data_IF_129058319264
#
_entry.id   IF_129058319264
#
_cell.length_a   1.000
_cell.length_b   1.000
_cell.length_c   1.000
_cell.angle_alpha   90.00
_cell.angle_beta   90.00
_cell.angle_gamma   90.00
#
_symmetry.space_group_name_H-M   'P 1'
#
loop_
_entity.id
_entity.type
_entity.pdbx_description
1 polymer ?
#
# COMPACT_ATOMS: atom_id res chain seq x y z
N UNK A 1 9.44 14.26 -24.54
CA UNK A 1 10.47 13.31 -23.81
C UNK A 1 10.97 12.39 -24.40
N UNK A 2 11.96 11.60 -24.58
CA UNK A 2 12.30 10.52 -25.25
C UNK A 2 13.06 9.36 -23.97
N UNK A 3 13.14 9.05 -23.70
CA UNK A 3 13.95 7.55 -23.23
C UNK A 3 15.03 6.36 -23.98
N UNK A 4 16.02 6.88 -24.09
CA UNK A 4 16.58 6.45 -24.90
C UNK A 4 16.81 4.73 -24.98
N UNK A 5 16.40 4.25 -23.88
CA UNK A 5 17.08 2.54 -23.43
C UNK A 5 16.34 2.48 -22.38
N UNK A 6 14.50 1.74 -22.95
CA UNK A 6 14.09 1.09 -21.98
C UNK A 6 14.66 0.13 -20.34
N UNK A 7 14.35 -0.12 -19.56
CA UNK A 7 14.73 -0.84 -18.37
C UNK A 7 14.09 -2.17 -19.03
N UNK A 8 15.17 -3.31 -18.67
CA UNK A 8 15.15 -4.47 -19.02
C UNK A 8 13.65 -5.08 -19.00
N UNK A 9 12.97 -4.88 -17.79
CA UNK A 9 11.58 -5.23 -17.62
C UNK A 9 10.63 -5.15 -18.96
N UNK A 10 11.16 -4.24 -19.52
CA UNK A 10 9.86 -4.14 -20.98
C UNK A 10 10.22 -4.71 -22.02
N UNK A 11 11.23 -5.30 -22.11
CA UNK A 11 11.41 -6.27 -22.97
C UNK A 11 11.08 -7.55 -23.64
N UNK A 12 10.40 -8.11 -22.62
CA UNK A 12 9.32 -9.30 -23.04
C UNK A 12 8.34 -8.61 -22.96
N UNK A 13 7.67 -7.07 -22.66
CA UNK A 13 6.18 -6.59 -22.95
C UNK A 13 6.18 -6.37 -24.24
N UNK A 14 7.33 -5.71 -24.87
CA UNK A 14 7.31 -5.05 -26.10
C UNK A 14 6.56 -5.88 -26.98
N UNK A 15 6.64 -6.90 -27.61
CA UNK A 15 5.68 -7.73 -28.37
C UNK A 15 4.62 -7.64 -28.40
N UNK A 16 4.37 -7.72 -27.00
CA UNK A 16 2.64 -7.29 -26.90
C UNK A 16 2.34 -5.99 -27.46
N UNK A 17 3.01 -4.74 -27.42
CA UNK A 17 2.73 -3.84 -27.52
C UNK A 17 2.60 -3.98 -29.32
N UNK A 18 3.70 -4.42 -29.90
CA UNK A 18 3.57 -4.26 -31.08
C UNK A 18 3.06 -5.12 -31.77
N UNK A 19 2.60 -6.91 -31.44
CA UNK A 19 1.30 -7.35 -32.26
C UNK A 19 -0.48 -6.53 -32.08
N UNK A 20 -0.49 -5.64 -31.40
CA UNK A 20 -1.23 -4.63 -31.22
C UNK A 20 -1.68 -3.80 -32.11
N UNK A 21 -0.38 -3.16 -32.22
CA UNK A 21 -0.33 -2.17 -32.76
C UNK A 21 -0.40 -2.34 -34.65
N UNK A 22 0.40 -3.68 -34.93
CA UNK A 22 0.15 -4.37 -36.41
C UNK A 22 -1.29 -4.61 -36.82
N UNK A 23 -2.64 -4.81 -35.64
CA UNK A 23 -3.59 -4.98 -35.48
C UNK A 23 -4.27 -3.80 -36.10
N UNK A 24 -3.69 -2.53 -36.12
CA UNK A 24 -4.33 -1.63 -36.27
C UNK A 24 -4.64 -0.80 -34.96
N UNK A 25 -4.13 -0.83 -34.03
CA UNK A 25 -4.58 -0.26 -32.39
C UNK A 25 -3.84 0.14 -31.72
N UNK A 26 -3.90 1.59 -31.09
CA UNK A 26 -3.05 2.07 -30.13
C UNK A 26 -2.96 0.87 -29.35
N UNK A 27 -1.36 1.10 -28.85
CA UNK A 27 -0.52 0.35 -27.49
C UNK A 27 0.39 1.18 -26.90
N UNK A 28 0.03 1.25 -25.29
CA UNK A 28 1.22 2.28 -24.35
C UNK A 28 1.45 1.05 -22.78
N UNK A 29 2.49 1.51 -22.93
CA UNK A 29 2.75 1.09 -21.68
C UNK A 29 2.29 2.56 -20.35
N UNK A 30 1.89 2.06 -19.19
CA UNK A 30 0.62 3.67 -18.60
C UNK A 30 1.06 3.40 -16.97
N UNK A 31 0.45 4.63 -16.04
CA UNK A 31 0.96 4.03 -14.74
C UNK A 31 1.89 4.27 -13.67
N UNK A 32 2.09 3.15 -13.41
CA UNK A 32 3.57 3.09 -12.06
C UNK A 32 4.50 2.95 -12.90
N UNK A 33 4.46 2.13 -14.13
CA UNK A 33 6.10 1.80 -14.86
C UNK A 33 6.17 2.81 -15.46
N UNK A 34 5.93 3.93 -15.93
CA UNK A 34 6.28 4.95 -17.07
C UNK A 34 6.79 6.33 -15.64
N UNK A 35 6.09 6.76 -14.74
CA UNK A 35 6.75 7.10 -13.67
C UNK A 35 7.85 6.63 -13.27
N UNK A 36 7.79 5.19 -12.91
CA UNK A 36 8.66 4.78 -11.96
C UNK A 36 10.20 4.30 -12.40
N UNK A 37 10.22 4.36 -14.36
CA UNK A 37 11.34 4.78 -15.19
C UNK A 37 11.80 6.02 -15.34
N UNK A 38 10.66 6.92 -15.18
CA UNK A 38 11.41 8.86 -15.25
C UNK A 38 12.51 8.16 -13.71
N UNK A 39 11.57 8.33 -13.01
CA UNK A 39 12.32 8.41 -11.85
C UNK A 39 13.27 7.59 -11.35
N UNK A 40 13.91 6.58 -12.60
CA UNK A 40 14.56 5.55 -11.66
C UNK A 40 14.44 4.91 -10.81
N UNK A 41 13.19 4.85 -10.49
CA UNK A 41 12.58 3.78 -9.45
C UNK A 41 12.31 2.25 -9.64
N UNK A 42 12.38 1.84 -8.94
CA UNK A 42 12.22 0.06 -9.04
C UNK A 42 10.92 -0.25 -9.42
N UNK A 43 10.64 -1.36 -10.94
CA UNK A 43 9.84 -1.32 -11.72
C UNK A 43 9.73 -2.87 -10.93
N UNK A 44 7.99 -3.20 -10.63
CA UNK A 44 7.56 -4.17 -10.11
C UNK A 44 6.28 -4.81 -11.29
N UNK A 45 5.81 -3.95 -11.55
CA UNK A 45 4.18 -4.52 -12.41
C UNK A 45 4.46 -3.49 -14.07
N UNK A 46 4.03 -4.41 -15.03
CA UNK A 46 4.17 -3.56 -16.71
C UNK A 46 2.61 -3.25 -16.74
N UNK A 47 2.21 -2.06 -16.71
CA UNK A 47 0.76 -1.80 -17.09
C UNK A 47 0.88 -1.71 -19.06
N UNK A 48 -0.62 -2.24 -19.42
CA UNK A 48 -0.68 -1.88 -20.86
C UNK A 48 -1.96 -1.09 -21.31
N UNK A 49 -2.32 0.17 -21.38
CA UNK A 49 -3.61 0.71 -22.47
C UNK A 49 -3.26 0.66 -23.38
N UNK A 50 -4.71 0.50 -24.29
CA UNK A 50 -4.51 0.17 -25.48
C UNK A 50 -6.16 0.62 -26.18
N UNK A 51 -6.61 1.07 -27.46
CA UNK A 51 -7.88 1.53 -27.94
C UNK A 51 -8.01 0.33 -28.32
N UNK A 52 -7.60 -1.23 -28.50
CA UNK A 52 -8.23 -2.30 -28.70
C UNK A 52 -9.27 -2.69 -27.87
N UNK A 53 -10.50 -3.41 -28.07
CA UNK A 53 -11.69 -3.85 -26.65
C UNK A 53 -11.15 -5.02 -26.35
N UNK A 54 -12.04 -5.27 -25.60
CA UNK A 54 -11.68 -6.87 -25.17
C UNK A 54 -11.66 -7.89 -26.13
N UNK A 55 -12.68 -7.88 -26.66
CA UNK A 55 -13.22 -8.64 -28.04
C UNK A 55 -11.93 -8.45 -28.93
N UNK A 56 -11.19 -7.42 -29.52
CA UNK A 56 -10.22 -7.31 -30.54
C UNK A 56 -9.10 -8.46 -30.05
N UNK A 57 -8.81 -7.84 -28.12
CA UNK A 57 -7.54 -7.93 -27.87
C UNK A 57 -7.58 -9.62 -27.70
N UNK A 58 -8.60 -9.98 -27.39
CA UNK A 58 -8.79 -11.69 -27.38
C UNK A 58 -8.83 -12.34 -28.61
N UNK A 59 -8.90 -11.44 -30.07
CA UNK A 59 -9.24 -12.04 -31.11
C UNK A 59 -7.38 -12.21 -31.45
N UNK A 60 -6.42 -10.95 -30.99
CA UNK A 60 -5.29 -10.77 -31.73
C UNK A 60 -4.28 -12.10 -30.60
N UNK A 61 -4.71 -12.52 -29.79
CA UNK A 61 -3.61 -13.15 -28.83
C UNK A 61 -4.44 -14.66 -28.45
N UNK A 62 -4.19 -15.38 -28.90
CA UNK A 62 -4.18 -16.60 -28.27
C UNK A 62 -4.33 -17.25 -26.86
N UNK A 63 -3.88 -16.46 -26.44
CA UNK A 63 -3.88 -17.21 -24.58
C UNK A 63 -4.20 -15.56 -24.18
N UNK A 64 -5.49 -15.61 -23.36
CA UNK A 64 -5.97 -14.93 -22.68
C UNK A 64 -6.85 -15.03 -21.31
N UNK A 65 -6.73 -14.07 -20.47
CA UNK A 65 -7.45 -14.36 -18.73
C UNK A 65 -8.05 -13.03 -19.07
N UNK A 66 -9.62 -13.49 -18.29
CA UNK A 66 -10.16 -12.59 -18.08
C UNK A 66 -10.24 -12.15 -16.70
N UNK A 67 -9.03 -11.16 -16.62
CA UNK A 67 -9.29 -10.45 -14.62
C UNK A 67 -10.23 -9.16 -14.58
N UNK A 68 -10.57 -9.23 -15.38
CA UNK A 68 -11.86 -7.75 -15.04
C UNK A 68 -12.26 -6.70 -16.16
N UNK A 69 -12.58 -7.98 -17.33
CA UNK A 69 -13.57 -7.94 -18.40
C UNK A 69 -14.79 -6.28 -18.45
N UNK A 70 -15.29 -6.42 -17.52
CA UNK A 70 -16.43 -5.62 -16.99
C UNK A 70 -15.73 -4.16 -16.85
N UNK A 71 -14.18 -3.84 -17.04
CA UNK A 71 -13.61 -2.76 -16.81
C UNK A 71 -12.51 -2.70 -18.04
N UNK A 72 -12.69 -3.54 -18.74
CA UNK A 72 -12.16 -3.28 -19.89
C UNK A 72 -10.25 -4.32 -20.02
N UNK A 73 -10.11 -4.90 -18.54
CA UNK A 73 -8.88 -5.61 -18.52
C UNK A 73 -9.29 -6.83 -19.07
N UNK A 74 -7.96 -7.10 -19.73
CA UNK A 74 -7.72 -8.54 -20.19
C UNK A 74 -6.26 -9.04 -19.71
N UNK A 75 -5.78 -10.38 -19.34
CA UNK A 75 -4.21 -10.57 -18.87
C UNK A 75 -4.32 -11.41 -20.23
N UNK A 76 -3.28 -10.73 -21.04
CA UNK A 76 -2.45 -11.91 -21.90
C UNK A 76 -1.32 -12.35 -21.09
N UNK A 77 -1.46 -13.57 -21.57
CA UNK A 77 -0.12 -14.73 -21.50
C UNK A 77 0.80 -14.64 -22.63
N UNK A 78 1.96 -14.12 -22.03
CA UNK A 78 3.16 -14.31 -23.57
C UNK A 78 4.11 -14.62 -22.80
N UNK A 79 4.87 -16.17 -23.26
CA UNK A 79 6.05 -16.95 -22.39
C UNK A 79 6.05 -16.59 -21.18
N UNK A 80 4.86 -17.24 -20.69
CA UNK A 80 4.97 -17.70 -19.27
C UNK A 80 4.72 -16.13 -18.31
N UNK A 81 4.62 -14.97 -18.97
CA UNK A 81 4.09 -13.89 -18.17
C UNK A 81 2.97 -13.52 -18.40
N UNK A 82 2.31 -12.61 -17.80
CA UNK A 82 0.53 -11.92 -17.54
C UNK A 82 1.03 -10.75 -17.70
N UNK A 83 0.75 -9.96 -18.66
CA UNK A 83 0.22 -8.47 -18.97
C UNK A 83 -0.84 -8.27 -19.03
N UNK A 84 -1.38 -7.47 -17.52
CA UNK A 84 -2.49 -6.71 -18.06
C UNK A 84 -2.78 -5.88 -18.74
N UNK A 85 -3.69 -6.07 -19.88
CA UNK A 85 -3.87 -4.59 -21.14
C UNK A 85 -5.23 -4.19 -20.48
N UNK A 86 -5.55 -3.22 -20.63
CA UNK A 86 -6.36 -2.21 -20.50
C UNK A 86 -6.60 -1.75 -21.60
N UNK A 87 -8.43 -1.72 -21.91
CA UNK A 87 -8.95 -0.83 -23.45
C UNK A 87 -8.93 0.35 -22.38
N UNK A 88 -8.79 1.48 -23.41
CA UNK A 88 -8.87 2.59 -23.14
C UNK A 88 -10.44 2.83 -22.85
N UNK A 89 -10.89 3.71 -21.74
CA UNK A 89 -11.82 4.16 -21.03
C UNK A 89 -12.26 5.23 -20.67
N UNK A 90 -14.00 5.59 -20.62
CA UNK A 90 -14.14 6.89 -19.60
C UNK A 90 -15.09 6.17 -18.55
N UNK A 91 -15.16 6.86 -17.75
CA UNK A 91 -16.13 6.35 -16.28
C UNK A 91 -17.21 7.81 -16.19
N UNK A 92 -18.13 7.08 -16.00
CA UNK A 92 -19.36 8.09 -15.45
C UNK A 92 -20.12 7.13 -14.36
N UNK A 93 -21.10 8.31 -13.84
CA UNK A 93 -21.99 8.31 -12.44
C UNK A 93 -21.04 7.50 -11.71
N UNK A 94 -20.95 7.98 -10.58
CA UNK A 94 -20.24 7.19 -9.29
C UNK A 94 -21.15 6.53 -8.31
N UNK A 95 -21.36 5.51 -7.80
CA UNK A 95 -22.10 4.93 -7.03
C UNK A 95 -21.19 4.39 -5.94
N UNK A 96 -21.61 5.27 -4.59
CA UNK A 96 -20.22 5.32 -3.56
C UNK A 96 -19.40 5.74 -3.36
N UNK A 97 -19.01 6.34 -4.29
CA UNK A 97 -17.46 7.08 -4.75
C UNK A 97 -16.55 6.24 -4.70
N UNK A 98 -17.00 5.30 -5.99
CA UNK A 98 -16.07 4.25 -5.80
C UNK A 98 -16.18 3.65 -7.27
N UNK A 99 -17.01 3.20 -7.50
CA UNK A 99 -17.84 2.27 -8.85
C UNK A 99 -18.45 2.94 -9.60
N UNK A 100 -17.63 3.15 -10.86
CA UNK A 100 -18.82 3.95 -11.78
C UNK A 100 -19.98 3.37 -12.13
N UNK A 101 -20.93 3.78 -12.53
CA UNK A 101 -22.01 3.31 -12.74
C UNK A 101 -22.03 2.93 -14.29
N UNK A 102 -21.56 3.76 -15.19
CA UNK A 102 -20.95 3.08 -16.45
C UNK A 102 -19.41 3.04 -17.02
N UNK A 103 -19.22 1.97 -17.34
CA UNK A 103 -17.77 2.20 -17.86
C UNK A 103 -18.07 1.94 -19.57
N UNK A 104 -17.51 2.98 -20.60
CA UNK A 104 -17.76 3.67 -21.80
C UNK A 104 -15.75 3.28 -22.31
N UNK A 105 -16.36 2.38 -23.53
CA UNK A 105 -14.97 1.86 -23.91
C UNK A 105 -14.84 3.35 -24.71
N UNK A 106 -13.29 3.36 -25.08
CA UNK A 106 -12.87 4.97 -26.29
C UNK A 106 -11.76 4.16 -26.96
N UNK A 107 -11.54 5.09 -28.11
CA UNK A 107 -10.72 4.99 -28.64
C UNK A 107 -9.51 5.91 -28.53
N UNK A 108 -9.95 7.01 -27.31
CA UNK A 108 -8.76 8.62 -27.09
C UNK A 108 -8.00 7.85 -26.18
N UNK A 109 -7.12 7.99 -26.39
CA UNK A 109 -5.78 7.82 -24.73
C UNK A 109 -5.98 8.92 -24.45
N UNK A 110 -6.33 10.27 -24.58
CA UNK A 110 -6.69 11.67 -23.64
C UNK A 110 -7.64 11.55 -22.73
N UNK A 111 -8.90 10.57 -23.19
CA UNK A 111 -9.75 10.38 -22.47
C UNK A 111 -9.74 9.80 -21.21
N UNK A 112 -8.87 8.31 -21.41
CA UNK A 112 -8.15 7.18 -20.76
C UNK A 112 -7.22 7.82 -19.75
N UNK A 113 -6.29 8.44 -20.05
CA UNK A 113 -5.51 9.59 -19.41
C UNK A 113 -6.10 10.54 -18.27
N UNK A 114 -7.09 11.39 -18.87
CA UNK A 114 -8.29 12.29 -17.85
C UNK A 114 -8.65 11.78 -16.92
N UNK A 115 -9.42 10.63 -16.81
CA UNK A 115 -9.79 9.87 -15.95
C UNK A 115 -8.83 9.53 -14.51
N UNK A 116 -7.84 9.44 -14.78
CA UNK A 116 -6.71 9.14 -13.68
C UNK A 116 -6.64 9.73 -12.50
N UNK A 117 -5.78 9.57 -11.62
CA UNK A 117 -5.82 10.15 -10.11
C UNK A 117 -4.98 11.57 -10.55
N UNK A 118 -3.42 11.39 -10.37
CA UNK A 118 -3.00 12.36 -10.61
C UNK A 118 -1.97 12.35 -12.15
N UNK A 119 -1.07 13.40 -12.34
CA UNK A 119 -0.43 13.85 -13.29
C UNK A 119 0.22 13.33 -13.88
N UNK A 120 1.33 12.73 -12.67
CA UNK A 120 2.31 11.73 -12.68
C UNK A 120 2.19 10.37 -12.66
N UNK A 121 1.04 9.62 -12.53
CA UNK A 121 0.55 8.34 -13.22
C UNK A 121 -0.65 8.73 -14.88
N UNK A 122 -0.75 10.03 -15.29
CA UNK A 122 -1.22 9.58 -16.29
C UNK A 122 -0.43 10.34 -17.65
N UNK A 123 0.86 9.45 -17.07
CA UNK A 123 2.00 9.46 -18.20
C UNK A 123 2.01 7.88 -19.42
N UNK A 124 1.98 8.36 -20.63
CA UNK A 124 1.89 6.69 -21.17
C UNK A 124 2.92 6.68 -22.22
N UNK A 125 3.96 5.62 -22.24
CA UNK A 125 5.06 5.47 -22.98
C UNK A 125 5.01 4.61 -24.32
N UNK A 126 5.55 4.97 -25.42
CA UNK A 126 5.17 4.37 -26.38
C UNK A 126 6.67 3.21 -26.52
N UNK A 127 6.59 2.08 -27.07
CA UNK A 127 7.40 1.02 -27.46
C UNK A 127 8.80 0.92 -27.92
N UNK A 128 8.48 2.34 -28.01
CA UNK A 128 10.46 3.37 -28.80
C UNK A 128 10.77 4.04 -28.32
N UNK A 129 10.04 4.10 -26.60
CA UNK A 129 10.64 5.24 -25.25
C UNK A 129 9.92 5.94 -25.81
N UNK A 130 9.25 7.34 -26.59
CA UNK A 130 8.40 8.23 -26.83
C UNK A 130 7.31 8.38 -25.31
N UNK A 131 8.00 9.04 -24.79
CA UNK A 131 6.80 9.23 -23.75
C UNK A 131 5.91 10.61 -24.06
N UNK A 132 4.28 10.13 -24.12
CA UNK A 132 3.05 11.19 -24.10
C UNK A 132 2.76 11.84 -23.20
N UNK A 133 2.72 13.19 -22.71
CA UNK A 133 2.65 13.48 -21.43
C UNK A 133 0.89 15.10 -22.41
N UNK A 134 -0.05 14.58 -21.65
CA UNK A 134 -1.08 15.51 -21.96
C UNK A 134 -1.23 16.29 -20.93
N UNK A 135 -0.79 16.60 -19.94
CA UNK A 135 -1.34 16.87 -18.36
C UNK A 135 -0.41 17.30 -17.54
N UNK A 136 0.62 17.83 -18.53
CA UNK A 136 1.81 18.16 -17.40
C UNK A 136 2.23 17.64 -16.33
N UNK A 137 2.37 16.00 -16.57
CA UNK A 137 2.87 15.26 -15.66
C UNK A 137 4.70 15.08 -15.34
N UNK A 138 5.17 15.41 -16.57
CA UNK A 138 6.58 15.62 -16.89
C UNK A 138 7.36 16.19 -16.03
N UNK A 139 6.47 17.95 -15.97
CA UNK A 139 6.28 19.44 -14.99
C UNK A 139 6.63 18.64 -14.02
N UNK A 140 5.48 18.27 -13.24
CA UNK A 140 5.01 17.58 -11.82
C UNK A 140 5.85 16.72 -11.38
N UNK A 141 6.36 15.90 -12.18
CA UNK A 141 7.89 14.87 -12.02
C UNK A 141 8.86 15.74 -11.24
N UNK A 142 9.70 16.28 -12.39
CA UNK A 142 10.42 17.52 -12.48
C UNK A 142 10.21 18.32 -11.22
N UNK A 143 8.80 18.46 -10.79
CA UNK A 143 9.24 20.07 -9.07
C UNK A 143 8.58 19.02 -7.87
N UNK A 144 8.46 17.45 -7.86
CA UNK A 144 8.56 16.24 -7.23
C UNK A 144 6.79 16.89 -6.52
N UNK A 145 5.90 17.03 -7.65
CA UNK A 145 5.04 17.13 -7.35
C UNK A 145 4.06 16.43 -7.31
N UNK A 146 2.67 16.39 -6.30
CA UNK A 146 1.89 15.13 -6.65
C UNK A 146 0.52 16.48 -7.09
N UNK A 147 -0.59 16.33 -7.97
CA UNK A 147 -1.12 16.99 -8.42
C UNK A 147 -2.62 16.23 -9.12
N UNK A 148 -3.59 16.13 -8.73
CA UNK A 148 -4.97 15.65 -9.36
C UNK A 148 -4.74 16.49 -10.78
N UNK A 149 -5.30 15.29 -11.73
CA UNK A 149 -5.85 15.45 -12.70
C UNK A 149 -7.07 16.32 -12.93
N UNK A 150 -7.28 17.32 -14.11
CA UNK A 150 -8.27 18.08 -13.75
C UNK A 150 -8.48 18.81 -12.52
N UNK A 151 -10.09 18.80 -12.36
CA UNK A 151 -9.96 19.32 -11.25
C UNK A 151 -10.21 18.58 -9.69
N UNK A 152 -9.30 18.49 -8.53
CA UNK A 152 -9.32 18.09 -7.52
C UNK A 152 -10.56 17.70 -6.85
N UNK A 153 -11.81 18.74 -6.87
CA UNK A 153 -12.67 18.15 -6.16
C UNK A 153 -13.63 16.97 -7.09
N UNK A 154 -13.73 17.33 -8.49
CA UNK A 154 -14.29 16.05 -9.60
C UNK A 154 -13.60 14.51 -9.40
N UNK A 155 -12.11 14.44 -9.38
CA UNK A 155 -11.36 13.11 -8.94
C UNK A 155 -11.80 12.74 -7.69
N UNK A 156 -11.77 13.47 -6.67
CA UNK A 156 -12.30 12.42 -5.09
C UNK A 156 -13.92 12.37 -4.98
N UNK A 157 -14.90 13.09 -5.62
CA UNK A 157 -16.24 12.56 -6.25
C UNK A 157 -16.31 11.20 -6.89
N UNK A 158 -15.49 10.89 -7.70
CA UNK A 158 -15.55 9.83 -8.55
C UNK A 158 -14.97 8.63 -7.87
N UNK A 159 -13.54 8.90 -7.08
CA UNK A 159 -13.20 7.80 -5.99
C UNK A 159 -12.47 8.25 -4.89
N UNK A 160 -13.02 8.48 -4.06
CA UNK A 160 -12.72 9.19 -2.54
C UNK A 160 -10.96 8.67 -2.29
N UNK A 161 -10.89 7.47 -2.74
CA UNK A 161 -9.71 6.60 -2.28
C UNK A 161 -8.71 7.43 -2.66
N UNK A 162 -8.75 8.07 -3.55
CA UNK A 162 -7.47 8.69 -4.18
C UNK A 162 -6.92 9.89 -3.50
N UNK A 163 -7.92 10.33 -2.22
CA UNK A 163 -7.25 11.10 -1.26
C UNK A 163 -6.54 10.63 -0.24
N UNK A 164 -6.43 9.34 0.05
CA UNK A 164 -5.43 8.20 0.85
C UNK A 164 -4.58 7.94 0.03
N UNK A 165 -4.71 8.00 -1.59
CA UNK A 165 -3.49 7.79 -2.05
C UNK A 165 -2.63 8.91 -2.31
N UNK A 166 -2.79 10.11 -2.61
CA UNK A 166 -2.20 11.22 -2.68
C UNK A 166 -1.29 11.44 -1.73
N UNK A 167 -1.53 11.08 0.06
CA UNK A 167 -0.68 11.14 0.76
C UNK A 167 -0.39 9.66 1.07
N UNK A 168 -0.67 9.05 0.77
CA UNK A 168 0.23 8.25 0.10
C UNK A 168 1.26 8.19 -0.84
N UNK A 169 1.26 8.56 -1.77
CA UNK A 169 2.19 9.22 -2.47
C UNK A 169 3.51 9.86 -2.26
N UNK A 170 2.94 10.83 -1.49
CA UNK A 170 3.39 11.76 -0.57
C UNK A 170 4.55 11.40 0.37
N UNK A 171 4.48 10.06 0.97
CA UNK A 171 5.60 9.27 1.41
C UNK A 171 6.02 7.97 0.60
N UNK A 172 5.69 7.76 -0.15
CA UNK A 172 6.48 6.81 -1.31
C UNK A 172 7.54 7.44 -2.14
N UNK A 173 6.81 8.68 -2.57
CA UNK A 173 8.04 9.56 -3.86
C UNK A 173 8.53 10.53 -3.32
N UNK A 174 8.26 11.11 -1.74
CA UNK A 174 8.92 11.82 -0.96
C UNK A 174 8.49 13.34 -1.72
N UNK A 175 7.33 13.48 -2.17
CA UNK A 175 6.91 14.31 -3.32
C UNK A 175 6.03 15.39 -2.14
N UNK A 176 5.81 16.60 -2.79
CA UNK A 176 4.23 17.54 -2.31
C UNK A 176 3.68 17.46 -3.07
N UNK A 177 2.50 17.07 -2.33
CA UNK A 177 1.06 17.85 -2.55
C UNK A 177 0.48 19.13 -3.13
N UNK A 178 0.04 19.38 -4.31
CA UNK A 178 -0.14 20.56 -4.60
C UNK A 178 -1.38 21.00 -3.84
N UNK A 179 -1.20 22.50 -4.05
CA UNK A 179 -1.76 23.43 -3.08
C UNK A 179 -3.32 23.35 -3.52
N UNK A 180 -4.07 23.07 -4.75
CA UNK A 180 -5.11 22.93 -4.96
C UNK A 180 -6.06 21.29 -4.62
N UNK A 181 -5.06 20.64 -4.96
CA UNK A 181 -5.33 19.38 -4.40
C UNK A 181 -5.27 18.89 -3.36
N UNK A 182 -4.39 19.24 -2.37
CA UNK A 182 -4.35 19.46 -0.57
C UNK A 182 -5.76 20.17 -0.26
N UNK A 183 -6.30 21.07 -0.79
CA UNK A 183 -7.13 21.82 -0.34
C UNK A 183 -8.59 21.69 -0.82
N UNK A 184 -8.50 20.47 -2.03
CA UNK A 184 -10.01 19.24 -2.05
C UNK A 184 -9.65 18.44 -1.41
N UNK A 185 -8.84 17.52 -1.19
CA UNK A 185 -8.65 16.54 -0.27
C UNK A 185 -9.61 17.00 1.18
N UNK A 186 -8.76 18.52 1.80
CA UNK A 186 -9.56 18.56 2.82
C UNK A 186 -10.82 19.02 2.78
N UNK A 187 -11.46 19.28 1.63
CA UNK A 187 -13.04 19.79 1.43
C UNK A 187 -13.46 18.66 1.62
N UNK A 188 -13.53 17.58 0.80
CA UNK A 188 -13.83 16.06 0.94
C UNK A 188 -13.60 15.28 1.49
N UNK A 189 -13.16 15.51 2.64
CA UNK A 189 -12.25 14.41 3.45
C UNK A 189 -13.59 13.42 3.96
N UNK A 190 -14.54 13.94 4.31
CA UNK A 190 -15.85 12.92 4.96
C UNK A 190 -16.10 11.95 3.97
N UNK A 191 -16.05 12.48 2.23
CA UNK A 191 -16.50 11.27 1.48
C UNK A 191 -15.81 10.02 2.14
N UNK A 192 -14.58 10.24 2.42
CA UNK A 192 -13.21 8.81 3.08
C UNK A 192 -14.46 7.76 3.86
N UNK A 193 -15.49 8.14 4.55
CA UNK A 193 -16.35 7.33 5.07
C UNK A 193 -17.33 5.96 4.25
N UNK A 194 -17.34 7.05 3.20
CA UNK A 194 -17.93 5.93 1.78
C UNK A 194 -16.90 4.55 1.83
N UNK A 195 -15.87 5.11 1.73
CA UNK A 195 -14.54 3.75 1.34
C UNK A 195 -14.52 2.39 2.09
N UNK A 196 -14.58 1.55 1.67
CA UNK A 196 -14.52 0.31 2.25
C UNK A 196 -13.32 0.33 2.76
N UNK A 197 -13.22 -0.37 4.08
CA UNK A 197 -11.77 -0.04 5.44
C UNK A 197 -11.02 -0.68 4.81
N UNK A 198 -11.29 -1.98 4.20
CA UNK A 198 -9.97 -2.31 3.69
C UNK A 198 -8.70 -2.51 2.60
N UNK A 199 -9.66 -0.95 1.95
CA UNK A 199 -9.09 -0.05 0.51
C UNK A 199 -7.96 0.91 2.13
N UNK A 200 -9.31 1.66 2.29
CA UNK A 200 -8.28 2.63 3.55
C UNK A 200 -7.27 2.08 4.48
N UNK A 201 -7.41 0.82 4.57
CA UNK A 201 -6.03 0.34 5.22
C UNK A 201 -4.77 0.02 4.44
N UNK A 202 -5.29 -0.60 3.76
CA UNK A 202 -3.94 -0.76 2.72
C UNK A 202 -3.30 0.25 2.08
N UNK A 203 -4.50 1.60 1.69
CA UNK A 203 -3.57 2.36 1.44
C UNK A 203 -2.37 3.56 2.72
N UNK A 204 -2.95 3.32 4.21
CA UNK A 204 -2.37 3.66 5.38
C UNK A 204 -0.97 2.93 5.37
N UNK A 205 -1.21 1.69 5.51
CA UNK A 205 -0.27 0.84 5.46
C UNK A 205 0.85 0.83 4.79
N UNK A 206 0.09 1.33 3.42
CA UNK A 206 1.55 1.87 2.41
C UNK A 206 2.27 3.19 2.79
N UNK A 207 1.49 4.12 3.60
CA UNK A 207 1.78 5.38 3.95
C UNK A 207 3.01 5.29 4.53
N UNK A 208 2.60 4.66 6.02
CA UNK A 208 3.75 4.58 7.19
C UNK A 208 4.16 3.41 6.43
N UNK A 209 4.87 2.66 5.68
CA UNK A 209 5.18 1.68 5.11
C UNK A 209 6.32 2.13 4.09
N UNK A 210 6.38 3.24 3.76
CA UNK A 210 6.71 4.48 2.92
C UNK A 210 8.08 4.86 2.88
N UNK A 211 8.75 5.30 2.21
CA UNK A 211 10.14 6.24 2.02
C UNK A 211 10.38 6.89 3.12
N UNK A 212 9.32 7.68 3.30
CA UNK A 212 9.28 9.21 4.03
C UNK A 212 7.69 9.39 4.46
N UNK A 213 7.84 8.53 5.20
CA UNK A 213 6.33 8.18 6.51
C UNK A 213 5.55 9.34 6.69
N UNK A 214 7.05 10.31 7.14
CA UNK A 214 6.30 11.74 8.35
C UNK A 214 5.69 12.83 7.23
N UNK A 215 6.53 12.83 5.75
CA UNK A 215 5.67 13.59 5.07
C UNK A 215 4.13 13.44 4.60
N UNK A 216 4.33 12.33 4.07
CA UNK A 216 2.68 11.45 3.88
C UNK A 216 1.57 11.80 5.13
N UNK A 217 2.35 11.49 6.52
CA UNK A 217 1.29 11.42 7.85
C UNK A 217 0.66 13.14 8.32
N UNK A 218 2.12 13.98 7.82
CA UNK A 218 1.81 15.33 8.04
C UNK A 218 0.75 15.73 7.49
N UNK A 219 0.15 15.36 6.08
CA UNK A 219 -0.18 15.40 4.81
C UNK A 219 -1.75 14.94 5.26
N UNK A 220 -1.66 13.49 5.98
CA UNK A 220 -2.99 12.91 6.47
C UNK A 220 -3.47 13.98 7.86
N UNK A 221 -2.51 13.93 8.69
CA UNK A 221 -3.42 14.80 9.48
C UNK A 221 -3.20 16.34 9.58
N UNK A 222 -3.21 16.88 8.63
CA UNK A 222 -3.56 18.35 7.98
C UNK A 222 -4.73 18.52 7.44
N UNK A 223 -5.24 17.22 6.63
CA UNK A 223 -6.15 16.91 5.91
C UNK A 223 -7.45 16.78 6.34
N UNK A 224 -7.14 15.97 7.68
CA UNK A 224 -8.29 15.67 8.53
C UNK A 224 -8.29 14.38 8.18
N UNK A 225 -8.21 13.55 7.10
CA UNK A 225 -8.17 12.35 6.59
C UNK A 225 -8.92 11.47 7.87
N UNK A 226 -7.17 11.16 8.78
CA UNK A 226 -7.71 10.56 9.98
C UNK A 226 -8.46 10.62 10.90
N UNK A 227 -9.59 11.63 10.95
CA UNK A 227 -10.80 11.96 11.32
C UNK A 227 -12.30 10.93 10.99
N UNK A 228 -11.85 10.29 9.79
CA UNK A 228 -12.83 9.26 8.76
C UNK A 228 -12.26 8.32 9.03
N UNK A 229 -11.13 7.93 9.44
CA UNK A 229 -10.77 6.70 9.79
C UNK A 229 -10.79 5.82 10.87
N UNK A 230 -10.97 4.29 10.86
CA UNK A 230 -11.90 3.66 12.04
C UNK A 230 -10.97 3.58 13.85
N UNK A 231 -11.29 4.59 14.53
CA UNK A 231 -10.63 4.43 15.85
C UNK A 231 -9.35 5.73 15.87
N UNK A 232 -9.15 6.27 14.43
CA UNK A 232 -8.75 7.52 14.62
C UNK A 232 -9.58 8.91 14.93
N UNK A 233 -10.71 8.88 15.05
CA UNK A 233 -11.36 10.10 14.99
C UNK A 233 -10.81 11.20 16.54
N UNK A 234 -10.87 10.79 16.89
CA UNK A 234 -9.51 11.83 18.33
C UNK A 234 -8.38 11.26 17.76
N UNK A 235 -7.34 10.78 17.20
CA UNK A 235 -6.03 10.51 17.28
C UNK A 235 -5.32 11.53 17.07
N UNK A 236 -5.73 13.20 17.02
CA UNK A 236 -4.96 13.74 16.17
C UNK A 236 -3.26 13.82 17.34
N UNK A 237 -3.30 14.05 18.45
CA UNK A 237 -2.32 14.23 19.77
C UNK A 237 -1.15 12.88 19.36
N UNK A 238 -2.03 12.06 18.86
CA UNK A 238 -1.12 10.36 19.53
C UNK A 238 -0.47 10.71 17.60
N UNK A 239 -1.30 10.49 16.62
CA UNK A 239 -0.81 10.54 14.98
C UNK A 239 0.59 12.10 14.71
N UNK A 240 0.42 12.95 15.85
CA UNK A 240 1.41 14.06 15.70
C UNK A 240 2.57 13.78 16.41
N UNK A 241 2.16 13.05 17.55
CA UNK A 241 3.48 12.06 18.37
C UNK A 241 4.16 11.75 17.31
N UNK A 242 3.74 11.02 16.37
CA UNK A 242 4.59 10.24 15.21
C UNK A 242 5.49 11.16 14.89
N UNK A 243 5.50 12.05 14.34
CA UNK A 243 5.99 12.89 13.72
C UNK A 243 7.46 13.78 13.62
N UNK A 244 7.72 13.57 15.18
CA UNK A 244 8.98 13.82 15.93
C UNK A 244 9.73 12.63 15.83
N UNK A 245 9.73 11.79 15.65
CA UNK A 245 10.08 10.44 15.64
C UNK A 245 11.45 10.46 14.34
N UNK A 246 12.60 10.49 15.05
CA UNK A 246 13.80 10.70 14.24
C UNK A 246 14.13 9.78 13.06
N UNK A 247 13.92 8.67 12.93
CA UNK A 247 14.43 7.21 12.32
C UNK A 247 13.13 6.41 11.86
N UNK A 248 12.10 6.69 11.59
CA UNK A 248 11.10 6.41 10.79
C UNK A 248 11.43 5.44 9.66
N UNK A 249 11.32 3.50 10.12
CA UNK A 249 11.59 2.53 9.24
C UNK A 249 10.81 1.31 9.97
N UNK A 250 10.00 1.09 9.29
CA UNK A 250 9.37 -0.19 9.53
C UNK A 250 9.13 -1.04 8.37
N UNK A 251 9.67 -2.05 8.66
CA UNK A 251 9.50 -3.42 7.89
C UNK A 251 8.20 -3.99 7.26
N UNK A 252 7.49 -4.13 8.27
CA UNK A 252 5.98 -4.81 8.25
C UNK A 252 5.08 -4.47 8.84
N UNK A 253 4.10 -4.85 8.49
CA UNK A 253 2.45 -4.35 9.20
C UNK A 253 2.48 -4.98 10.61
N UNK A 254 2.93 -5.57 11.56
CA UNK A 254 3.16 -5.76 12.37
C UNK A 254 3.77 -5.21 13.47
N UNK A 255 4.92 -4.26 13.23
CA UNK A 255 5.50 -3.46 13.53
C UNK A 255 4.47 -1.83 13.29
N UNK A 256 3.95 -1.86 12.05
CA UNK A 256 3.05 -0.69 11.80
C UNK A 256 1.90 -0.21 13.19
N UNK A 257 1.15 -1.96 13.26
CA UNK A 257 0.08 -1.93 13.58
C UNK A 257 0.39 -1.54 15.35
N UNK A 258 1.55 -2.39 16.13
CA UNK A 258 2.18 -1.97 17.20
C UNK A 258 2.22 -0.67 17.65
N UNK A 259 2.95 0.50 16.50
CA UNK A 259 3.69 1.90 16.78
C UNK A 259 1.94 2.67 16.83
N UNK A 260 0.65 2.07 16.06
CA UNK A 260 -0.26 2.80 16.26
C UNK A 260 -1.40 2.55 17.48
N UNK A 261 -0.32 1.26 18.01
CA UNK A 261 -1.17 0.66 19.30
C UNK A 261 -1.12 1.33 20.43
N UNK A 262 0.14 1.29 20.70
CA UNK A 262 1.18 1.91 21.71
C UNK A 262 0.71 3.70 21.62
N UNK A 263 0.81 4.18 20.62
CA UNK A 263 0.87 6.11 20.25
C UNK A 263 -1.03 6.06 21.12
N UNK A 264 -1.77 5.42 20.71
CA UNK A 264 -2.81 4.95 21.44
C UNK A 264 -3.15 4.53 21.92
N UNK A 265 -2.25 3.99 23.26
CA UNK A 265 -1.96 3.67 24.46
C UNK A 265 -2.86 2.40 24.98
N UNK A 266 -3.60 2.07 23.74
CA UNK A 266 -4.27 0.24 23.66
C UNK A 266 -3.72 -0.63 24.73
N UNK A 267 -4.76 -1.14 25.48
CA UNK A 267 -4.83 -2.32 25.96
C UNK A 267 -4.84 -3.49 25.48
N UNK A 268 -4.73 -4.84 25.98
CA UNK A 268 -4.66 -5.97 25.34
C UNK A 268 -6.19 -6.65 24.77
N UNK A 269 -7.08 -5.97 25.25
CA UNK A 269 -8.58 -6.01 24.85
C UNK A 269 -8.70 -4.73 23.81
N UNK A 270 -8.27 -4.00 23.78
CA UNK A 270 -8.40 -2.47 22.94
C UNK A 270 -8.08 -2.64 21.33
N UNK A 271 -6.42 -3.24 21.77
CA UNK A 271 -6.05 -3.72 20.34
C UNK A 271 -6.64 -4.55 19.43
N UNK A 272 -6.98 -5.52 20.68
CA UNK A 272 -7.93 -6.47 19.30
C UNK A 272 -9.22 -6.00 19.17
N UNK A 273 -10.12 -5.04 19.45
CA UNK A 273 -10.93 -4.61 19.21
C UNK A 273 -10.99 -3.51 18.11
N UNK A 274 -10.06 -2.64 18.29
CA UNK A 274 -9.02 -1.65 17.16
C UNK A 274 -8.77 -1.79 16.14
N UNK A 275 -8.20 -3.33 16.16
CA UNK A 275 -7.24 -4.04 14.81
C UNK A 275 -8.87 -4.50 13.80
N UNK A 276 -9.73 -4.82 14.71
CA UNK A 276 -11.19 -5.81 13.86
C UNK A 276 -11.79 -4.80 13.40
N UNK A 277 -11.31 -3.11 13.91
CA UNK A 277 -12.15 -2.52 12.94
C UNK A 277 -11.79 -2.23 11.56
N UNK A 278 -10.06 -2.08 11.74
CA UNK A 278 -9.54 -2.29 10.34
C UNK A 278 -9.65 -3.56 9.36
N UNK A 279 -10.19 -4.56 9.88
CA UNK A 279 -10.77 -5.54 9.46
C UNK A 279 -9.29 -6.21 9.08
N UNK A 280 -7.90 -6.69 9.85
CA UNK A 280 -7.14 -7.09 9.44
C UNK A 280 -6.77 -8.97 9.80
N UNK A 281 -6.20 -9.51 9.60
CA UNK A 281 -6.66 -10.76 9.83
C UNK A 281 -6.29 -11.24 11.55
N UNK A 282 -6.67 -12.33 11.85
CA UNK A 282 -6.81 -12.58 13.16
C UNK A 282 -5.22 -12.94 13.89
N UNK A 283 -4.25 -13.56 12.99
CA UNK A 283 -2.96 -13.75 12.75
C UNK A 283 -2.06 -12.71 13.32
N UNK A 284 -2.30 -11.35 12.26
CA UNK A 284 -1.83 -9.84 13.26
C UNK A 284 -2.07 -9.68 13.89
N UNK A 285 -3.26 -9.76 14.81
CA UNK A 285 -4.09 -9.58 16.04
C UNK A 285 -3.38 -10.16 16.94
N UNK A 286 -2.96 -11.57 16.67
CA UNK A 286 -1.94 -11.93 17.69
C UNK A 286 -0.51 -11.25 17.69
N UNK A 287 -0.12 -11.41 16.55
CA UNK A 287 1.25 -10.82 16.61
C UNK A 287 1.52 -9.32 17.40
N UNK A 288 0.62 -8.49 16.66
CA UNK A 288 0.77 -7.27 17.84
C UNK A 288 0.26 -6.97 18.87
N UNK A 289 -0.41 -8.25 19.47
CA UNK A 289 -0.91 -8.46 21.28
C UNK A 289 0.35 -9.08 21.85
N UNK A 290 2.17 -9.42 21.23
CA UNK A 290 2.84 -10.15 21.46
C UNK A 290 3.82 -8.89 21.59
N UNK A 291 4.06 -8.31 20.52
CA UNK A 291 4.85 -7.17 19.97
C UNK A 291 4.67 -6.27 21.35
N UNK A 292 3.33 -5.38 21.54
CA UNK A 292 2.74 -4.02 22.08
C UNK A 292 3.41 -4.32 23.70
N UNK A 293 3.38 -5.33 24.67
CA UNK A 293 4.15 -5.94 25.58
C UNK A 293 5.01 -5.60 25.94
N UNK A 294 6.08 -6.61 24.46
CA UNK A 294 7.59 -6.49 24.58
C UNK A 294 8.14 -5.44 25.04
N UNK A 295 7.66 -4.29 23.79
CA UNK A 295 8.11 -2.96 23.58
C UNK A 295 7.82 -2.21 24.65
N UNK A 296 7.01 -2.56 25.58
CA UNK A 296 6.86 -1.62 26.98
C UNK A 296 7.67 -2.16 27.58
N UNK A 297 7.94 -3.03 27.98
CA UNK A 297 8.96 -4.52 29.13
C UNK A 297 10.26 -3.81 28.46
N UNK A 298 11.00 -3.57 27.06
CA UNK A 298 12.12 -2.86 26.57
C UNK A 298 12.18 -1.59 27.26
N UNK A 299 11.34 -0.92 26.83
CA UNK A 299 11.37 0.79 27.50
C UNK A 299 11.55 0.86 28.70
N UNK A 300 10.79 -0.17 29.69
CA UNK A 300 10.73 -0.23 31.06
C UNK A 300 11.89 -1.24 31.66
N UNK A 301 12.77 -1.84 30.91
CA UNK A 301 14.07 -2.29 30.79
C UNK A 301 13.72 -3.66 32.05
N UNK A 302 12.28 -4.38 31.86
CA UNK A 302 11.77 -5.14 32.59
C UNK A 302 11.43 -6.35 31.38
N UNK A 303 12.50 -6.57 30.51
CA UNK A 303 12.30 -8.14 29.74
C UNK A 303 12.22 -9.06 30.23
N UNK A 304 12.00 -10.03 30.84
CA UNK A 304 11.93 -10.90 31.45
C UNK A 304 12.15 -12.67 30.58
N UNK A 305 12.72 -13.64 31.15
CA UNK A 305 12.72 -15.03 29.89
C UNK A 305 11.42 -15.32 29.43
N UNK A 306 10.35 -15.19 30.90
CA UNK A 306 9.17 -15.79 30.33
C UNK A 306 8.12 -15.25 29.69
N UNK A 307 8.60 -13.57 29.41
CA UNK A 307 8.19 -12.61 28.02
C UNK A 307 8.71 -12.99 27.04
N UNK A 308 10.47 -12.88 27.05
CA UNK A 308 10.96 -13.99 25.61
C UNK A 308 10.08 -14.36 24.75
N UNK A 309 9.77 -15.94 25.90
CA UNK A 309 9.28 -16.58 25.60
C UNK A 309 8.11 -16.83 24.94
N UNK A 310 6.86 -16.34 25.71
CA UNK A 310 5.87 -16.39 25.24
C UNK A 310 5.39 -15.35 24.01
N UNK A 311 6.23 -14.17 24.07
CA UNK A 311 6.69 -13.31 22.23
C UNK A 311 7.07 -14.42 21.59
N UNK A 312 8.30 -14.83 21.66
CA UNK A 312 8.62 -16.02 20.16
C UNK A 312 9.58 -14.75 19.91
N UNK A 313 10.69 -15.11 19.12
CA UNK A 313 11.56 -14.97 18.53
C UNK A 313 11.66 -13.49 17.49
N UNK A 314 10.78 -13.79 16.80
CA UNK A 314 10.29 -12.58 15.43
C UNK A 314 9.79 -11.67 15.85
N UNK A 315 8.43 -11.84 16.88
CA UNK A 315 7.96 -10.55 17.48
C UNK A 315 8.90 -10.25 18.32
N UNK A 316 9.15 -10.73 19.23
CA UNK A 316 10.49 -9.91 19.68
C UNK A 316 11.27 -9.24 18.92
N UNK A 317 12.07 -9.58 17.64
CA UNK A 317 12.70 -8.77 16.89
C UNK A 317 11.91 -7.54 16.28
N UNK A 318 10.48 -7.68 15.95
CA UNK A 318 9.62 -6.50 15.45
C UNK A 318 9.28 -5.60 17.01
N UNK A 319 9.66 -6.28 18.01
CA UNK A 319 9.39 -5.13 19.11
C UNK A 319 10.91 -4.49 19.11
N UNK A 320 11.66 -5.09 19.24
CA UNK A 320 12.94 -4.16 19.17
C UNK A 320 13.22 -3.74 18.21
N UNK A 321 12.80 -3.81 16.83
CA UNK A 321 12.58 -2.46 15.72
C UNK A 321 11.49 -1.87 15.75
N UNK A 322 10.29 -1.77 16.70
CA UNK A 322 9.62 -0.58 17.19
C UNK A 322 10.55 0.00 17.91
N UNK A 323 10.70 -0.21 19.06
CA UNK A 323 11.49 0.45 20.31
C UNK A 323 12.68 0.91 19.71
N UNK A 324 13.57 1.37 18.60
CA UNK A 324 14.32 1.48 17.69
C UNK A 324 13.92 2.87 17.79
N UNK A 325 13.01 3.29 17.20
CA UNK A 325 11.91 4.63 16.69
C UNK A 325 12.25 5.36 17.76
N UNK A 326 11.59 4.79 19.09
CA UNK A 326 11.34 5.67 20.02
C UNK A 326 12.69 6.12 21.14
N UNK A 327 14.17 5.42 20.48
CA UNK A 327 15.51 5.18 21.15
C UNK A 327 15.38 4.04 22.68
N UNK A 328 15.03 3.12 22.66
CA UNK A 328 14.19 2.36 23.80
C UNK A 328 15.28 0.86 23.61
N UNK A 329 15.43 1.03 22.33
CA UNK A 329 15.96 -0.67 21.63
C UNK A 329 17.24 -0.92 22.34
N UNK A 330 17.42 -1.89 22.60
CA UNK A 330 18.57 -3.37 23.37
C UNK A 330 19.20 -3.26 21.71
N UNK A 331 20.48 -3.66 22.01
CA UNK A 331 21.42 -3.85 20.78
C UNK A 331 20.75 -5.29 20.32
N UNK A 332 20.70 -5.59 19.09
CA UNK A 332 19.78 -6.92 18.44
C UNK A 332 21.08 -8.23 18.64
N UNK A 333 22.38 -7.83 18.75
CA UNK A 333 22.91 -9.36 19.19
C UNK A 333 22.98 -9.35 20.31
N UNK A 334 22.49 -8.79 21.44
CA UNK A 334 22.65 -8.76 23.05
C UNK A 334 20.93 -9.37 23.26
N UNK A 335 20.06 -9.05 22.21
CA UNK A 335 18.80 -9.69 22.68
C UNK A 335 18.98 -11.06 21.91
N UNK A 336 19.15 -10.99 20.76
CA UNK A 336 19.59 -12.53 19.94
C UNK A 336 20.26 -13.36 21.44
N UNK A 337 21.34 -12.87 21.85
CA UNK A 337 22.44 -13.74 22.54
C UNK A 337 21.33 -13.85 23.93
N UNK A 338 20.32 -13.27 24.74
CA UNK A 338 19.29 -13.28 25.45
C UNK A 338 18.61 -14.47 25.20
N UNK A 339 17.65 -14.58 24.01
CA UNK A 339 16.99 -15.34 23.61
C UNK A 339 17.10 -16.76 23.36
N UNK A 340 18.37 -17.12 23.20
CA UNK A 340 19.05 -18.12 22.49
C UNK A 340 19.70 -18.92 23.90
N UNK A 341 19.81 -18.14 24.59
CA UNK A 341 19.89 -18.72 26.52
C UNK A 341 18.51 -18.91 27.18
N UNK A 342 17.53 -18.95 26.42
CA UNK A 342 16.02 -19.38 27.04
C UNK A 342 16.07 -21.19 27.15
N UNK A 343 16.07 -21.34 28.24
CA UNK A 343 15.93 -22.90 28.53
C UNK A 343 14.96 -24.20 27.48
N UNK A 344 14.08 -23.46 26.94
CA UNK A 344 13.42 -23.79 25.70
C UNK A 344 12.95 -22.59 25.06
N UNK A 345 12.58 -22.81 23.90
CA UNK A 345 11.88 -21.56 22.63
C UNK A 345 10.71 -21.64 22.36
N UNK A 346 10.31 -22.84 22.52
CA UNK A 346 8.83 -23.30 22.04
C UNK A 346 8.07 -24.25 22.62
N UNK A 347 6.88 -24.36 22.74
CA UNK A 347 6.09 -25.51 23.49
C UNK A 347 6.25 -26.94 23.32
N UNK A 348 7.03 -27.25 22.19
CA UNK A 348 7.13 -28.82 21.50
C UNK A 348 8.72 -29.32 22.01
N UNK A 349 9.70 -28.23 22.69
CA UNK A 349 10.86 -28.27 23.39
C UNK A 349 10.30 -28.86 25.05
N UNK A 350 9.26 -28.78 25.49
CA UNK A 350 8.90 -29.37 27.06
C UNK A 350 9.54 -30.85 27.05
N UNK A 351 9.50 -31.18 28.12
CA UNK A 351 9.71 -32.64 27.97
C UNK A 351 8.70 -33.06 28.11
N UNK A 352 7.46 -32.59 28.66
CA UNK A 352 6.23 -32.96 29.20
C UNK A 352 5.24 -32.72 28.03
N UNK A 353 4.39 -33.25 27.36
CA UNK A 353 3.36 -33.13 26.58
C UNK A 353 1.95 -32.91 27.33
N UNK A 354 0.91 -32.73 26.59
CA UNK A 354 -0.10 -33.13 27.12
C UNK A 354 -0.62 -33.92 27.26
N UNK A 355 -0.13 -35.48 26.22
CA UNK A 355 -0.35 -36.62 26.95
C UNK A 355 -0.18 -37.35 27.98
N UNK A 356 1.52 -37.00 28.52
CA UNK A 356 1.49 -37.29 29.72
C UNK A 356 0.83 -36.90 30.80
N UNK A 357 0.64 -35.44 30.80
CA UNK A 357 -0.29 -34.89 31.71
C UNK A 357 -1.14 -35.38 31.95
N UNK A 358 -1.69 -35.31 30.80
CA UNK A 358 -3.42 -36.49 31.01
C UNK A 358 -3.30 -37.89 31.73
N UNK A 359 -1.96 -38.79 30.83
CA UNK A 359 -1.55 -40.18 31.64
C UNK A 359 -1.24 -40.38 32.87
N UNK A 360 -0.18 -39.43 33.06
CA UNK A 360 0.56 -39.59 34.27
C UNK A 360 -0.05 -38.64 35.30
N UNK A 361 -0.46 -37.59 35.29
CA UNK A 361 -0.82 -36.65 36.26
C UNK A 361 -2.47 -36.84 36.21
N UNK A 362 -2.98 -37.12 35.41
CA UNK A 362 -4.46 -37.04 36.11
C UNK A 362 -4.82 -35.15 35.58
N UNK A 363 -4.42 -35.09 34.77
CA UNK A 363 -4.95 -33.88 34.69
C UNK A 363 -6.39 -33.70 33.40
N UNK A 364 -7.66 -33.25 33.49
CA UNK A 364 -8.54 -33.52 32.53
C UNK A 364 -8.16 -33.05 31.35
N UNK A 365 -8.36 -33.18 30.06
CA UNK A 365 -8.33 -32.37 28.73
C UNK A 365 -9.16 -31.14 29.11
N UNK A 366 -8.39 -30.18 28.83
CA UNK A 366 -9.24 -28.62 28.21
C UNK A 366 -9.99 -28.80 27.12
#
# INVERSE_FOLDING_TARGET
MKIKQLPAIFEPARPVLQKIEEAGYEAYFVGGCVRDTILHDEIHDIDIATSAYPSEIKAIFNHTVDTGIEHGTVMILDHGTGYETTTFRTESGYQDYRRPDKVTFVRSLSEDLQRRDFTINALALREDGEVIDLFDGLEDLQKHLIKAVGNPNERFHEDALRMMRAVRFASKLDFVIDTATLKGIKGNAPLLEKIAVERIRVELEKLLLGQNPVAGLKDFIATGLYQYCPGLENAQAALSALLILNQWHLENEVQLWSVLSLQLQLDQKEIGKFLKKWKTANDLIAQVKKVVPAVQAIRQRTLTPTLMFNTGETALHDANQVAKLYGWAINDEELQKAYQKLPIKNAKELAIDGRILITKAGVKPG
#
